data_IF_910037385178
#
_entry.id   IF_910037385178
#
_cell.length_a   1.000
_cell.length_b   1.000
_cell.length_c   1.000
_cell.angle_alpha   90.00
_cell.angle_beta   90.00
_cell.angle_gamma   90.00
#
_symmetry.space_group_name_H-M   'P 1'
#
loop_
_entity.id
_entity.type
_entity.pdbx_description
1 polymer ?
#
# COMPACT_ATOMS: atom_id res chain seq x y z
N UNK A 1 43.29 48.78 -12.90
CA UNK A 1 43.94 47.33 -12.93
C UNK A 1 44.84 47.40 -11.86
N UNK A 2 44.98 46.45 -11.42
CA UNK A 2 45.56 45.45 -10.58
C UNK A 2 46.86 44.62 -10.31
N UNK A 3 47.85 44.39 -9.78
CA UNK A 3 48.23 43.04 -10.30
C UNK A 3 49.60 43.35 -11.13
N UNK A 4 50.65 42.82 -11.16
CA UNK A 4 51.99 42.51 -11.80
C UNK A 4 51.65 43.07 -13.35
N UNK A 5 50.31 42.16 -13.73
CA UNK A 5 49.91 41.67 -15.36
C UNK A 5 48.49 42.35 -15.64
N UNK A 6 47.97 43.29 -14.40
CA UNK A 6 47.02 43.56 -14.74
C UNK A 6 45.41 42.17 -14.10
N UNK A 7 46.08 41.40 -13.24
CA UNK A 7 45.29 40.24 -12.95
C UNK A 7 44.04 40.65 -12.52
N UNK A 8 43.98 41.45 -11.60
CA UNK A 8 42.36 42.23 -11.29
C UNK A 8 42.21 43.33 -11.75
N UNK A 9 41.22 43.56 -12.40
CA UNK A 9 40.58 44.49 -13.06
C UNK A 9 39.05 45.03 -12.79
N UNK A 10 38.79 46.04 -12.37
CA UNK A 10 37.89 46.47 -12.13
C UNK A 10 36.89 47.64 -13.07
N UNK A 11 36.16 47.31 -14.00
CA UNK A 11 35.59 48.85 -15.14
C UNK A 11 34.34 48.27 -15.02
N UNK A 12 34.00 49.43 -16.14
CA UNK A 12 32.59 49.68 -16.42
C UNK A 12 32.30 49.80 -18.23
N UNK A 13 31.70 48.95 -19.18
CA UNK A 13 31.95 48.40 -20.43
C UNK A 13 31.14 49.92 -20.83
N UNK A 14 30.05 50.69 -20.49
CA UNK A 14 29.27 51.29 -21.24
C UNK A 14 27.73 50.82 -20.82
N UNK A 15 27.53 49.52 -20.08
CA UNK A 15 26.64 48.74 -20.00
C UNK A 15 26.90 47.84 -19.01
N UNK A 16 27.82 47.47 -18.38
CA UNK A 16 28.21 46.41 -17.13
C UNK A 16 29.25 46.75 -16.21
N UNK A 17 28.88 46.58 -15.05
CA UNK A 17 30.42 46.97 -14.21
C UNK A 17 30.74 45.35 -13.79
N UNK A 18 32.16 45.24 -14.24
CA UNK A 18 33.08 43.70 -13.71
C UNK A 18 34.29 44.08 -12.73
N UNK A 19 33.81 43.21 -12.13
CA UNK A 19 35.04 42.85 -11.45
C UNK A 19 35.80 41.34 -11.29
N UNK A 20 37.03 41.41 -12.31
CA UNK A 20 37.44 40.48 -13.29
C UNK A 20 38.86 39.70 -12.72
N UNK A 21 38.87 38.86 -12.56
CA UNK A 21 40.14 38.04 -12.22
C UNK A 21 40.64 37.58 -13.31
N UNK A 22 41.55 38.07 -14.36
CA UNK A 22 42.69 37.16 -15.06
C UNK A 22 43.57 36.67 -14.99
N UNK A 23 44.09 36.66 -13.50
CA UNK A 23 45.54 35.82 -13.18
C UNK A 23 45.64 34.24 -12.90
N UNK A 24 46.35 33.82 -12.31
CA UNK A 24 46.36 32.66 -11.81
C UNK A 24 45.81 32.42 -10.46
N UNK A 25 44.76 32.10 -9.95
CA UNK A 25 44.36 32.47 -8.60
C UNK A 25 43.17 32.10 -8.35
N UNK A 26 42.59 32.61 -7.16
CA UNK A 26 41.17 32.44 -7.01
C UNK A 26 40.27 34.21 -6.93
N UNK A 27 39.44 34.93 -7.33
CA UNK A 27 39.16 35.67 -6.65
C UNK A 27 38.60 35.52 -4.97
N UNK A 28 38.99 35.95 -4.12
CA UNK A 28 38.55 36.45 -2.97
C UNK A 28 37.97 37.27 -2.08
N UNK A 29 36.65 37.40 -1.83
CA UNK A 29 36.05 38.44 -0.80
C UNK A 29 35.95 37.95 0.05
N UNK A 30 36.43 38.67 1.26
CA UNK A 30 36.61 38.87 2.31
C UNK A 30 36.10 39.85 3.15
N UNK A 31 34.98 39.06 4.40
CA UNK A 31 34.36 40.04 5.15
C UNK A 31 34.69 39.63 6.40
N UNK A 32 34.64 40.82 7.59
CA UNK A 32 34.72 39.94 8.84
C UNK A 32 33.99 39.76 9.25
N UNK A 33 32.41 39.84 9.22
CA UNK A 33 31.40 39.42 9.81
C UNK A 33 31.13 38.73 8.99
N UNK A 34 30.49 39.13 7.28
CA UNK A 34 29.53 39.11 6.51
C UNK A 34 30.26 39.50 5.44
N UNK A 35 29.48 38.90 3.99
CA UNK A 35 29.45 39.29 2.67
C UNK A 35 28.41 39.80 2.60
N UNK A 36 27.78 40.94 2.10
CA UNK A 36 26.28 40.74 1.61
C UNK A 36 26.14 41.28 -0.30
N UNK A 37 25.30 40.47 -0.84
CA UNK A 37 25.04 41.18 -2.45
C UNK A 37 23.61 41.95 -2.08
N UNK A 38 23.13 43.10 -2.33
CA UNK A 38 22.20 43.94 -2.42
C UNK A 38 21.85 44.86 -3.48
N UNK A 39 20.61 44.70 -3.84
CA UNK A 39 20.17 45.83 -4.70
C UNK A 39 19.85 47.22 -4.58
N UNK A 40 20.71 48.19 -4.97
CA UNK A 40 21.15 49.31 -5.00
C UNK A 40 19.77 50.32 -4.43
N UNK A 41 18.62 50.11 -5.33
CA UNK A 41 17.23 50.73 -4.98
C UNK A 41 16.67 50.64 -4.19
N UNK A 42 16.39 49.40 -3.45
CA UNK A 42 15.75 49.17 -1.80
C UNK A 42 16.57 48.77 -1.00
N UNK A 43 18.05 48.44 -1.23
CA UNK A 43 18.76 48.07 -0.25
C UNK A 43 18.15 46.00 0.06
N UNK A 44 17.84 45.91 -0.36
CA UNK A 44 16.62 44.73 0.04
C UNK A 44 18.09 43.30 -0.71
N UNK A 45 18.20 42.45 0.29
CA UNK A 45 19.40 41.72 0.65
C UNK A 45 19.04 40.55 -0.71
N UNK A 46 19.74 40.26 -1.29
CA UNK A 46 19.92 39.27 -2.85
C UNK A 46 20.66 37.90 -1.82
N UNK A 47 21.45 38.23 -1.22
CA UNK A 47 22.60 37.02 -0.76
C UNK A 47 23.63 37.47 0.52
N UNK A 48 23.42 36.97 1.15
CA UNK A 48 24.49 36.70 2.43
C UNK A 48 25.21 35.37 2.74
N UNK A 49 26.48 35.67 3.05
CA UNK A 49 27.39 34.66 3.60
C UNK A 49 27.95 35.15 5.45
N UNK A 50 27.25 34.50 6.19
CA UNK A 50 28.04 35.01 8.00
C UNK A 50 29.03 34.31 7.60
N UNK A 51 29.81 34.83 8.48
CA UNK A 51 31.27 33.89 9.50
C UNK A 51 31.05 33.06 10.49
N UNK A 52 30.84 32.05 10.02
CA UNK A 52 30.62 30.51 11.12
C UNK A 52 29.52 30.44 11.31
N UNK A 53 28.32 30.93 10.09
CA UNK A 53 27.06 31.16 10.25
C UNK A 53 26.31 30.64 8.98
N UNK A 54 25.09 31.04 8.76
CA UNK A 54 24.18 30.44 7.53
C UNK A 54 24.71 31.05 6.40
N UNK A 55 24.30 30.98 5.14
CA UNK A 55 24.61 31.22 3.77
C UNK A 55 22.68 31.29 3.59
N UNK A 56 22.40 32.38 3.38
CA UNK A 56 20.92 33.43 2.80
C UNK A 56 21.18 33.41 1.31
N UNK A 57 20.32 33.18 0.87
CA UNK A 57 19.44 33.47 -0.53
C UNK A 57 18.04 33.88 -0.40
N UNK A 58 17.74 35.24 -0.92
CA UNK A 58 16.70 36.14 -0.71
C UNK A 58 15.78 35.99 -1.98
N UNK A 59 14.50 36.16 -2.41
CA UNK A 59 13.58 36.70 -3.59
C UNK A 59 12.98 37.80 -2.84
N UNK A 60 12.96 38.79 -2.93
CA UNK A 60 12.20 39.85 -3.47
C UNK A 60 12.19 40.52 -1.31
N UNK A 61 13.38 40.52 -0.81
CA UNK A 61 13.68 40.45 0.62
C UNK A 61 13.44 39.54 1.70
N UNK A 62 13.03 38.70 1.03
CA UNK A 62 12.32 37.45 1.69
C UNK A 62 12.94 36.14 1.37
N UNK A 63 13.51 35.70 2.62
CA UNK A 63 14.58 34.66 2.58
C UNK A 63 13.77 33.29 2.03
N UNK A 64 14.75 32.34 0.84
CA UNK A 64 14.44 31.08 0.14
C UNK A 64 15.05 30.26 0.23
N UNK A 65 15.96 30.07 0.99
CA UNK A 65 16.69 29.18 1.09
C UNK A 65 18.10 29.30 2.12
N UNK A 66 18.34 28.71 3.23
CA UNK A 66 19.30 28.97 4.08
C UNK A 66 20.27 27.62 4.37
N UNK A 67 21.64 27.17 4.71
CA UNK A 67 22.32 26.72 5.14
C UNK A 67 21.95 26.73 7.20
N UNK A 68 21.88 25.48 7.80
CA UNK A 68 21.64 25.20 8.89
C UNK A 68 22.85 24.51 9.57
N UNK A 69 22.50 24.29 10.64
CA UNK A 69 24.37 23.46 11.42
C UNK A 69 23.12 22.25 11.38
N UNK A 70 22.31 21.54 10.72
CA UNK A 70 21.64 19.84 10.28
C UNK A 70 21.39 20.20 8.94
N UNK A 71 21.41 21.00 7.97
CA UNK A 71 21.41 21.04 6.37
C UNK A 71 21.30 22.37 5.78
N UNK A 72 20.11 22.43 4.82
CA UNK A 72 19.48 23.52 4.78
C UNK A 72 18.11 23.67 4.66
N UNK A 73 17.22 24.69 4.38
CA UNK A 73 15.93 24.88 4.60
C UNK A 73 15.38 25.50 3.38
N UNK A 74 14.42 25.39 2.68
CA UNK A 74 13.63 25.97 1.47
C UNK A 74 12.62 26.57 1.80
N UNK A 75 12.33 27.95 1.96
CA UNK A 75 10.97 28.44 2.37
C UNK A 75 10.17 28.48 1.28
N UNK A 76 9.26 27.34 0.56
CA UNK A 76 8.78 27.84 -0.52
C UNK A 76 8.50 26.01 -1.14
N UNK A 77 7.82 25.77 -2.34
CA UNK A 77 8.19 25.08 -3.24
C UNK A 77 9.83 24.67 -3.45
N UNK A 78 10.20 23.14 -3.58
CA UNK A 78 10.94 22.75 -3.66
C UNK A 78 10.60 21.94 -5.33
N UNK A 79 11.81 22.09 -6.46
CA UNK A 79 10.78 21.25 -7.58
C UNK A 79 12.40 20.78 -8.06
N UNK A 80 12.82 19.37 -7.73
CA UNK A 80 14.00 18.59 -8.14
C UNK A 80 13.18 18.09 -9.26
N UNK A 81 13.79 17.96 -10.43
CA UNK A 81 13.93 17.53 -11.89
C UNK A 81 14.63 16.29 -11.92
N UNK A 82 15.66 15.57 -10.57
CA UNK A 82 16.31 14.64 -10.65
C UNK A 82 15.83 13.89 -9.35
N UNK A 83 16.72 12.84 -9.46
CA UNK A 83 16.41 11.99 -7.43
C UNK A 83 16.83 12.49 -6.56
N UNK A 84 16.14 12.50 -5.71
CA UNK A 84 16.52 13.11 -4.21
C UNK A 84 17.00 11.74 -3.65
N UNK A 85 18.36 11.70 -3.45
CA UNK A 85 19.31 10.72 -3.15
C UNK A 85 19.72 10.91 -1.27
N UNK A 86 19.31 10.39 -0.54
CA UNK A 86 20.00 10.51 0.75
C UNK A 86 19.71 9.58 2.06
N UNK A 87 20.10 8.94 3.07
CA UNK A 87 20.26 8.17 4.12
C UNK A 87 18.74 8.71 4.72
N UNK A 88 17.85 7.94 4.56
CA UNK A 88 17.07 7.68 5.77
C UNK A 88 16.07 9.25 6.08
N UNK A 89 15.43 9.50 4.94
CA UNK A 89 14.59 10.97 4.77
C UNK A 89 12.94 10.22 4.72
N UNK A 90 12.40 10.45 5.51
CA UNK A 90 10.84 9.96 4.97
C UNK A 90 10.29 11.28 4.11
N UNK A 91 10.28 10.36 2.59
CA UNK A 91 9.93 11.38 1.16
C UNK A 91 8.61 11.48 0.70
N UNK A 92 7.72 10.77 1.46
CA UNK A 92 6.34 10.72 1.56
C UNK A 92 5.64 12.02 2.16
N UNK A 93 4.62 12.94 1.99
CA UNK A 93 4.14 14.00 2.17
C UNK A 93 3.18 13.29 3.65
N UNK A 94 3.46 14.21 4.87
CA UNK A 94 2.83 13.78 6.26
C UNK A 94 1.00 14.07 6.18
N UNK A 95 1.03 15.17 4.96
CA UNK A 95 -0.26 15.47 4.83
C UNK A 95 -1.28 14.29 3.03
N UNK A 96 -0.25 13.57 3.21
CA UNK A 96 -0.50 12.45 2.21
C UNK A 96 -0.51 13.03 1.01
N UNK A 97 -0.84 12.16 -0.20
CA UNK A 97 -0.28 12.13 -1.54
C UNK A 97 -1.03 10.92 -2.34
N UNK A 98 -1.05 11.39 -3.86
CA UNK A 98 -1.36 10.49 -4.86
C UNK A 98 0.21 9.81 -5.23
N UNK A 99 0.16 8.00 -5.29
CA UNK A 99 1.65 7.69 -5.65
C UNK A 99 0.69 7.38 -7.50
N UNK A 100 1.54 7.75 -8.29
CA UNK A 100 1.23 7.54 -9.30
C UNK A 100 2.04 6.09 -10.34
N UNK A 101 2.65 5.47 -9.40
CA UNK A 101 3.39 4.55 -9.49
C UNK A 101 3.63 3.43 -8.70
N UNK A 102 4.10 2.19 -8.62
CA UNK A 102 4.33 0.74 -7.57
C UNK A 102 5.20 1.83 -6.73
N UNK A 103 4.77 0.90 -5.12
CA UNK A 103 5.36 0.93 -3.92
C UNK A 103 5.49 -0.41 -4.04
N UNK A 104 7.22 -0.66 -4.02
CA UNK A 104 7.78 -1.85 -4.23
C UNK A 104 8.33 -1.64 -2.84
N UNK A 105 7.78 -2.88 -1.90
CA UNK A 105 8.36 -3.16 -0.51
C UNK A 105 8.91 -4.59 -0.46
N UNK A 106 10.52 -4.69 0.27
CA UNK A 106 10.87 -6.02 -0.08
C UNK A 106 10.24 -7.24 0.66
N UNK A 107 11.07 -8.10 0.90
CA UNK A 107 10.54 -9.41 1.80
C UNK A 107 10.91 -8.36 3.41
N UNK A 108 10.22 -9.36 4.24
CA UNK A 108 10.33 -8.58 5.38
C UNK A 108 9.93 -7.38 6.11
N UNK A 109 9.34 -6.58 4.98
CA UNK A 109 9.35 -5.14 4.85
C UNK A 109 7.80 -4.80 4.69
N UNK A 110 6.98 -4.30 5.86
CA UNK A 110 5.82 -4.47 6.09
C UNK A 110 5.01 -2.91 5.89
N UNK A 111 3.59 -2.78 5.32
CA UNK A 111 3.14 -2.03 5.33
C UNK A 111 2.38 -1.88 6.85
N UNK A 112 2.15 -0.58 7.20
CA UNK A 112 1.73 -1.31 8.50
C UNK A 112 0.44 0.25 8.73
N UNK A 113 -0.80 0.37 9.13
CA UNK A 113 -1.78 0.65 9.33
C UNK A 113 -2.25 0.48 11.04
N UNK A 114 -2.40 1.89 11.37
CA UNK A 114 -2.93 1.84 12.89
C UNK A 114 -1.75 2.18 13.52
N UNK A 115 -1.71 2.95 15.32
CA UNK A 115 -0.83 3.25 15.92
C UNK A 115 0.37 2.51 16.31
N UNK A 116 -0.39 1.41 16.54
CA UNK A 116 1.15 -0.09 16.48
C UNK A 116 0.96 -0.67 15.63
N UNK A 117 0.50 -0.67 14.52
CA UNK A 117 0.83 -1.96 13.70
C UNK A 117 -0.40 -2.58 13.32
N UNK A 118 -1.43 -2.23 13.97
CA UNK A 118 -2.88 -2.81 13.79
C UNK A 118 -2.73 -3.56 12.56
N UNK A 119 -3.03 -3.40 11.80
CA UNK A 119 -2.82 -3.93 10.42
C UNK A 119 -1.72 -4.29 9.33
N UNK A 120 -0.91 -4.93 9.24
CA UNK A 120 0.07 -5.21 8.45
C UNK A 120 -0.48 -6.56 7.23
N UNK A 121 0.32 -5.79 6.08
CA UNK A 121 0.19 -6.54 4.58
C UNK A 121 1.92 -6.64 4.36
N UNK A 122 2.32 -7.52 4.38
CA UNK A 122 3.57 -8.03 3.79
C UNK A 122 3.93 -9.55 3.10
N UNK A 123 5.59 -9.48 2.57
CA UNK A 123 5.63 -11.12 2.37
C UNK A 123 6.61 -11.56 2.99
N UNK A 124 6.62 -12.58 3.16
CA UNK A 124 8.29 -13.05 4.19
C UNK A 124 8.76 -14.29 3.39
N UNK A 125 9.06 -13.86 1.79
CA UNK A 125 9.94 -14.60 1.57
C UNK A 125 9.55 -16.15 0.87
N UNK A 126 8.17 -16.34 1.16
CA UNK A 126 7.57 -17.88 1.11
C UNK A 126 6.14 -17.31 1.25
N UNK A 127 5.34 -16.47 2.31
CA UNK A 127 4.53 -16.37 2.18
C UNK A 127 3.34 -14.67 1.89
N UNK A 128 2.27 -14.59 1.60
CA UNK A 128 2.02 -13.19 1.76
C UNK A 128 0.86 -13.43 2.66
N UNK A 129 0.79 -12.13 3.38
CA UNK A 129 0.10 -11.81 4.43
C UNK A 129 -0.42 -10.39 4.59
N UNK A 130 -2.39 -10.43 4.97
CA UNK A 130 -3.17 -9.59 5.77
C UNK A 130 -3.09 -9.79 6.71
N UNK A 131 -2.58 -9.43 7.87
CA UNK A 131 -2.52 -9.57 9.23
C UNK A 131 -3.01 -8.52 10.03
N UNK A 132 -4.05 -9.02 10.70
CA UNK A 132 -4.93 -7.80 11.76
C UNK A 132 -4.51 -8.29 13.15
N UNK A 133 -3.69 -7.41 13.83
CA UNK A 133 -3.89 -7.36 15.63
C UNK A 133 -4.08 -7.08 16.43
N UNK A 134 -5.08 -6.22 16.08
CA UNK A 134 -5.93 -4.94 17.10
C UNK A 134 -6.87 -5.52 17.33
N UNK A 135 -7.54 -4.59 17.94
CA UNK A 135 -8.89 -4.83 18.89
C UNK A 135 -9.79 -4.65 18.23
N UNK A 136 -10.10 -5.87 17.17
CA UNK A 136 -11.67 -5.50 16.73
C UNK A 136 -11.32 -6.68 15.52
N UNK A 137 -12.11 -6.57 14.59
CA UNK A 137 -12.37 -7.69 12.95
C UNK A 137 -11.71 -7.22 12.01
N UNK A 138 -11.10 -7.80 11.35
CA UNK A 138 -10.91 -7.28 9.77
C UNK A 138 -11.88 -7.55 8.89
N UNK A 139 -12.71 -6.40 8.66
CA UNK A 139 -13.89 -6.04 7.64
C UNK A 139 -13.60 -6.19 6.36
N UNK A 140 -13.91 -6.94 5.42
CA UNK A 140 -13.54 -7.26 3.94
C UNK A 140 -14.91 -6.84 3.60
N UNK A 141 -14.77 -5.58 3.07
CA UNK A 141 -16.29 -5.01 2.57
C UNK A 141 -16.58 -4.77 0.71
N UNK A 142 -17.10 -5.58 0.24
CA UNK A 142 -17.58 -5.49 -1.05
C UNK A 142 -18.91 -5.51 -1.48
N UNK A 143 -19.15 -5.50 -2.52
CA UNK A 143 -20.42 -6.15 -3.30
C UNK A 143 -20.36 -7.37 -3.87
N UNK A 144 -19.21 -7.86 -4.30
CA UNK A 144 -18.93 -9.04 -4.45
C UNK A 144 -17.48 -8.97 -3.63
N UNK A 145 -17.16 -10.35 -2.95
CA UNK A 145 -16.07 -11.05 -2.55
C UNK A 145 -15.72 -11.98 -3.41
N UNK A 146 -14.37 -12.44 -3.69
CA UNK A 146 -14.11 -13.47 -4.49
C UNK A 146 -12.35 -13.63 -3.68
N UNK A 147 -12.34 -15.03 -3.46
CA UNK A 147 -10.87 -15.83 -3.26
C UNK A 147 -10.82 -17.01 -4.70
N UNK A 148 -9.49 -16.69 -4.76
CA UNK A 148 -9.88 -17.10 -6.60
C UNK A 148 -7.93 -17.63 -6.44
N UNK A 149 -8.11 -18.89 -7.82
CA UNK A 149 -6.71 -19.05 -8.16
C UNK A 149 -6.19 -17.80 -8.15
N UNK A 150 -4.68 -18.24 -8.44
CA UNK A 150 -3.81 -16.80 -8.47
C UNK A 150 -3.40 -16.73 -9.73
N UNK A 151 -4.00 -17.52 -11.16
CA UNK A 151 -4.74 -17.16 -12.35
C UNK A 151 -6.10 -16.05 -12.89
N UNK A 152 -6.55 -16.47 -11.82
CA UNK A 152 -8.00 -15.71 -11.43
C UNK A 152 -9.15 -16.48 -12.85
N UNK A 153 -8.58 -17.63 -12.86
CA UNK A 153 -9.36 -18.78 -13.19
C UNK A 153 -10.38 -19.65 -12.69
N UNK A 154 -10.83 -19.38 -11.53
CA UNK A 154 -11.66 -20.38 -10.79
C UNK A 154 -11.44 -19.28 -8.97
N UNK A 155 -12.73 -19.42 -9.04
CA UNK A 155 -13.00 -19.37 -7.64
C UNK A 155 -13.12 -20.70 -6.20
N UNK A 156 -12.77 -20.29 -5.58
CA UNK A 156 -12.38 -20.95 -4.26
C UNK A 156 -13.72 -20.67 -3.61
N UNK A 157 -14.30 -19.46 -3.31
CA UNK A 157 -15.19 -18.71 -2.45
C UNK A 157 -16.08 -17.62 -3.34
N UNK A 158 -16.94 -17.36 -3.74
CA UNK A 158 -17.15 -16.37 -3.86
C UNK A 158 -18.55 -16.24 -2.78
N UNK A 159 -18.80 -14.60 -2.78
CA UNK A 159 -19.80 -14.30 -1.47
C UNK A 159 -20.84 -13.07 -2.65
N UNK A 160 -22.12 -13.12 -2.72
CA UNK A 160 -22.76 -11.62 -3.56
C UNK A 160 -23.22 -11.19 -2.21
N UNK A 161 -23.69 -9.68 -2.16
CA UNK A 161 -24.59 -8.06 -1.22
C UNK A 161 -25.99 -9.13 -1.85
N UNK A 162 -26.57 -9.78 -0.79
CA UNK A 162 -27.81 -10.10 -0.58
C UNK A 162 -28.30 -11.35 -1.95
N UNK A 163 -27.22 -12.21 -1.94
CA UNK A 163 -27.41 -13.74 -2.43
C UNK A 163 -26.69 -14.18 -1.92
N UNK A 164 -26.21 -15.33 -2.68
CA UNK A 164 -25.45 -16.79 -1.99
C UNK A 164 -24.08 -16.67 -1.78
N UNK A 165 -23.60 -17.00 -0.52
CA UNK A 165 -22.41 -17.35 -0.62
C UNK A 165 -21.85 -18.72 -0.99
N UNK A 166 -21.03 -19.01 -2.15
CA UNK A 166 -20.55 -19.98 -2.76
C UNK A 166 -19.22 -20.55 -3.01
N UNK A 167 -19.61 -22.42 -2.05
CA UNK A 167 -18.06 -22.71 -2.16
C UNK A 167 -17.72 -23.86 -3.53
N UNK A 168 -16.60 -24.17 -4.31
CA UNK A 168 -16.16 -24.19 -5.46
C UNK A 168 -15.66 -25.49 -5.15
N UNK A 169 -15.54 -25.98 -6.20
CA UNK A 169 -14.18 -27.27 -6.36
C UNK A 169 -13.77 -27.93 -7.69
N UNK A 170 -12.49 -27.34 -8.49
CA UNK A 170 -12.71 -26.71 -9.80
C UNK A 170 -13.39 -26.56 -10.64
N UNK A 171 -14.07 -25.63 -10.29
CA UNK A 171 -15.08 -24.42 -10.45
C UNK A 171 -16.67 -24.93 -10.66
N UNK A 172 -16.63 -25.85 -9.87
CA UNK A 172 -18.16 -26.25 -9.63
C UNK A 172 -18.70 -26.08 -8.18
N UNK A 173 -19.59 -25.60 -8.37
CA UNK A 173 -20.26 -25.33 -7.08
C UNK A 173 -20.45 -26.11 -6.20
N UNK A 174 -20.25 -26.33 -5.00
CA UNK A 174 -20.37 -27.72 -4.27
C UNK A 174 -21.22 -27.44 -2.69
N UNK A 175 -20.98 -26.08 -2.13
CA UNK A 175 -21.77 -25.75 -1.14
C UNK A 175 -22.54 -24.56 -1.60
N UNK A 176 -23.53 -24.32 -1.21
CA UNK A 176 -23.98 -22.97 -1.44
C UNK A 176 -25.24 -22.71 -0.63
N UNK A 177 -25.30 -20.93 -0.22
CA UNK A 177 -26.20 -21.00 0.70
C UNK A 177 -27.39 -20.32 0.22
N UNK A 178 -28.80 -20.47 -0.06
CA UNK A 178 -30.10 -20.09 -0.62
C UNK A 178 -30.79 -19.47 0.60
N UNK A 179 -32.18 -19.14 -0.21
CA UNK A 179 -32.88 -18.26 0.53
C UNK A 179 -33.74 -19.21 2.11
N UNK A 180 -33.96 -20.62 1.80
CA UNK A 180 -34.18 -21.53 2.61
C UNK A 180 -33.42 -22.21 3.31
N UNK A 181 -31.79 -22.77 3.18
CA UNK A 181 -30.57 -23.01 3.58
C UNK A 181 -29.84 -23.79 2.89
N UNK A 182 -29.35 -24.05 3.11
CA UNK A 182 -28.26 -24.33 2.33
C UNK A 182 -28.09 -25.82 1.16
N UNK A 183 -27.46 -25.74 0.14
CA UNK A 183 -27.85 -26.80 -0.85
C UNK A 183 -25.87 -27.43 -1.16
N UNK A 184 -26.18 -28.66 -0.91
CA UNK A 184 -25.15 -29.84 -0.99
C UNK A 184 -24.98 -30.18 -2.40
N UNK A 185 -23.90 -29.95 -3.22
CA UNK A 185 -23.92 -30.77 -4.66
C UNK A 185 -22.72 -31.85 -4.56
N UNK A 186 -23.46 -33.22 -4.23
CA UNK A 186 -22.61 -33.91 -4.05
C UNK A 186 -22.77 -35.05 -2.87
N UNK A 187 -22.08 -35.64 -2.38
CA UNK A 187 -22.19 -36.33 -0.95
C UNK A 187 -21.73 -35.63 0.37
N UNK A 188 -22.69 -35.34 1.16
CA UNK A 188 -22.32 -34.76 2.45
C UNK A 188 -22.02 -35.83 3.73
N UNK A 189 -20.64 -36.06 3.94
CA UNK A 189 -20.25 -37.06 4.63
C UNK A 189 -19.83 -36.38 6.47
N UNK A 190 -21.10 -37.11 6.82
CA UNK A 190 -21.16 -36.29 8.22
C UNK A 190 -20.74 -37.61 9.77
N UNK A 191 -19.68 -37.16 9.97
CA UNK A 191 -18.71 -38.00 11.13
C UNK A 191 -19.34 -38.15 11.93
N UNK A 192 -20.22 -37.43 13.04
CA UNK A 192 -20.87 -37.49 13.98
C UNK A 192 -22.17 -37.45 14.17
N UNK A 193 -23.09 -37.96 13.50
CA UNK A 193 -24.35 -38.14 13.04
C UNK A 193 -25.07 -36.74 12.38
N UNK A 194 -26.75 -37.36 12.42
CA UNK A 194 -27.18 -35.76 11.65
C UNK A 194 -28.15 -35.64 12.89
N UNK A 195 -28.57 -34.33 13.28
CA UNK A 195 -29.69 -34.46 14.48
C UNK A 195 -30.20 -33.36 13.78
N UNK A 196 -31.48 -34.03 13.46
CA UNK A 196 -32.99 -32.93 12.38
C UNK A 196 -33.65 -32.53 13.50
N UNK A 197 -34.07 -31.23 14.29
CA UNK A 197 -34.18 -30.69 15.13
C UNK A 197 -35.33 -29.68 14.60
N UNK A 198 -36.93 -30.74 14.37
CA UNK A 198 -37.67 -30.03 14.50
C UNK A 198 -38.34 -29.66 12.60
N UNK A 199 -37.89 -30.49 11.64
CA UNK A 199 -38.25 -31.06 10.70
C UNK A 199 -38.40 -32.31 9.86
N UNK A 200 -38.35 -32.63 8.83
CA UNK A 200 -38.65 -33.86 7.91
C UNK A 200 -36.80 -34.45 7.55
N UNK A 201 -36.76 -35.51 7.07
CA UNK A 201 -35.60 -36.02 6.32
C UNK A 201 -36.52 -36.90 5.25
N UNK A 202 -36.93 -35.80 4.49
CA UNK A 202 -37.70 -36.03 2.99
C UNK A 202 -36.26 -36.48 1.79
N UNK A 203 -36.97 -37.76 1.54
CA UNK A 203 -36.40 -38.91 0.32
C UNK A 203 -37.89 -39.04 -0.85
N UNK A 204 -37.04 -38.66 -1.87
CA UNK A 204 -38.24 -38.35 -2.87
C UNK A 204 -38.15 -39.98 -3.17
N UNK A 205 -39.62 -40.44 -4.47
CA UNK A 205 -39.47 -41.75 -4.65
C UNK A 205 -37.94 -42.59 -5.50
N UNK A 206 -37.83 -43.38 -4.82
CA UNK A 206 -36.26 -44.19 -5.00
C UNK A 206 -35.22 -44.06 -4.50
N UNK A 207 -35.24 -42.89 -3.64
CA UNK A 207 -34.05 -42.51 -2.75
C UNK A 207 -34.21 -43.54 -1.77
N UNK A 208 -33.64 -43.88 -1.10
CA UNK A 208 -33.06 -45.15 0.13
C UNK A 208 -32.34 -44.36 1.17
N UNK A 209 -33.10 -44.60 2.46
CA UNK A 209 -32.06 -44.63 3.77
C UNK A 209 -31.59 -46.03 3.54
N UNK A 210 -30.30 -45.82 4.10
CA UNK A 210 -29.79 -47.52 3.72
C UNK A 210 -29.25 -47.36 4.79
N UNK A 211 -28.69 -48.28 6.08
CA UNK A 211 -28.24 -48.85 7.21
C UNK A 211 -27.23 -50.35 7.17
N UNK A 212 -26.21 -49.61 7.67
CA UNK A 212 -25.36 -51.72 7.34
C UNK A 212 -24.20 -51.37 6.62
N UNK A 213 -23.13 -51.37 7.11
CA UNK A 213 -21.59 -51.26 5.60
C UNK A 213 -22.42 -51.90 4.89
N UNK A 214 -22.83 -53.06 4.17
CA UNK A 214 -23.31 -53.78 3.50
C UNK A 214 -24.58 -53.49 2.74
N UNK A 215 -25.25 -52.06 3.29
CA UNK A 215 -26.66 -51.56 2.95
C UNK A 215 -27.95 -52.50 3.25
N UNK A 216 -27.66 -53.20 4.50
CA UNK A 216 -28.15 -54.63 4.93
C UNK A 216 -29.60 -53.90 5.13
N UNK A 217 -30.30 -52.98 5.67
CA UNK A 217 -31.30 -52.67 6.43
C UNK A 217 -31.42 -51.26 4.94
N UNK A 218 -33.21 -51.23 4.33
CA UNK A 218 -33.16 -50.28 3.55
C UNK A 218 -34.61 -49.31 3.72
N UNK A 219 -35.08 -48.69 3.81
CA UNK A 219 -36.18 -48.11 4.14
C UNK A 219 -36.40 -47.23 2.75
N UNK A 220 -37.56 -47.28 2.11
CA UNK A 220 -37.74 -46.54 0.33
C UNK A 220 -39.23 -46.36 0.17
N UNK A 221 -39.47 -45.84 -0.54
CA UNK A 221 -41.17 -45.85 -1.68
C UNK A 221 -40.75 -45.59 -3.01
N UNK A 222 -40.83 -46.78 -3.67
CA UNK A 222 -40.46 -46.68 -5.01
C UNK A 222 -41.93 -45.71 -5.96
N UNK A 223 -42.59 -45.09 -5.72
CA UNK A 223 -43.44 -44.41 -6.31
C UNK A 223 -45.17 -44.78 -5.99
N UNK A 224 -45.15 -46.49 -5.73
CA UNK A 224 -46.18 -47.21 -5.65
C UNK A 224 -46.47 -47.76 -4.31
N UNK A 225 -45.12 -48.31 -3.70
CA UNK A 225 -45.14 -48.85 -1.96
C UNK A 225 -43.66 -48.30 -1.53
N UNK A 226 -44.25 -48.69 -0.31
CA UNK A 226 -43.12 -48.36 1.16
C UNK A 226 -43.12 -50.04 1.07
N UNK A 227 -41.43 -49.45 1.78
CA UNK A 227 -40.83 -50.61 1.85
C UNK A 227 -39.30 -50.35 3.17
N UNK A 228 -39.71 -51.44 4.00
CA UNK A 228 -38.70 -51.70 4.68
C UNK A 228 -37.81 -53.06 4.54
N UNK A 229 -36.86 -53.61 4.33
CA UNK A 229 -36.14 -54.28 3.35
C UNK A 229 -35.01 -54.50 4.24
N UNK A 230 -34.79 -56.28 4.90
CA UNK A 230 -33.92 -56.53 5.32
C UNK A 230 -32.97 -56.95 4.47
N UNK A 231 -31.95 -56.87 4.34
CA UNK A 231 -31.06 -57.69 2.74
C UNK A 231 -29.62 -58.46 3.61
N UNK A 232 -29.52 -58.28 5.03
CA UNK A 232 -28.84 -58.65 5.98
C UNK A 232 -28.84 -60.44 5.58
N UNK A 233 -28.12 -60.93 6.27
CA UNK A 233 -27.79 -62.69 6.05
C UNK A 233 -27.38 -62.97 7.69
#
# INVERSE_FOLDING_TARGET
LMGASADLEIYHDGLHSYIKDAGTGNLRIWGSTEVQIQNWGTGAQMAKFVAGAQVELNYDGSKRFETTLLGSTVSGDLLVTGTITGAGGSFLPLAGGTMTGNIVLNDDVLLQVGNAGDLTIYHDGSNSFIKDTGTGNLKIQASTLQLQRADGSQNFVQGLSGAEVTLFFNGASKFETTNTGVSVTGQAVVSNGIDVNGGNVDLIDNVRLRLGTASDLQIYHDGSNSFISDLGT
#
